data_IF_127652845278
#
_entry.id   IF_127652845278
#
_cell.length_a   1.000
_cell.length_b   1.000
_cell.length_c   1.000
_cell.angle_alpha   90.00
_cell.angle_beta   90.00
_cell.angle_gamma   90.00
#
_symmetry.space_group_name_H-M   'P 1'
#
loop_
_entity.id
_entity.type
_entity.pdbx_description
1 polymer ?
#
# COMPACT_ATOMS: atom_id res chain seq x y z
N UNK A 1 -6.76 2.94 9.07
CA UNK A 1 -6.20 4.40 9.14
C UNK A 1 -7.44 5.54 9.80
N UNK A 2 -7.14 7.00 9.36
CA UNK A 2 -7.96 7.41 9.85
C UNK A 2 -8.97 8.50 8.53
N UNK A 3 -9.78 9.34 8.82
CA UNK A 3 -10.92 9.68 8.04
C UNK A 3 -11.94 9.02 7.08
N UNK A 4 -12.53 9.02 6.04
CA UNK A 4 -13.40 8.63 5.20
C UNK A 4 -13.25 6.97 5.12
N UNK A 5 -12.01 6.46 4.68
CA UNK A 5 -11.70 4.87 4.18
C UNK A 5 -11.51 4.10 5.14
N UNK A 6 -11.54 4.67 6.80
CA UNK A 6 -11.01 4.23 7.99
C UNK A 6 -11.35 2.41 8.12
N UNK A 7 -12.36 2.13 8.02
CA UNK A 7 -12.76 0.85 8.16
C UNK A 7 -12.12 0.02 6.93
N UNK A 8 -12.56 0.37 5.74
CA UNK A 8 -11.29 0.17 4.74
C UNK A 8 -10.41 -0.40 4.50
N UNK A 9 -9.66 0.26 5.21
CA UNK A 9 -7.88 0.42 5.72
C UNK A 9 -7.74 -0.79 6.87
N UNK A 10 -8.58 -0.91 7.76
CA UNK A 10 -8.54 -1.39 9.07
C UNK A 10 -8.74 -3.28 8.65
N UNK A 11 -9.79 -3.34 7.52
CA UNK A 11 -10.06 -4.67 7.13
C UNK A 11 -8.29 -5.15 6.22
N UNK A 12 -7.91 -4.50 5.63
CA UNK A 12 -6.90 -4.96 5.07
C UNK A 12 -5.78 -5.64 6.08
N UNK A 13 -5.24 -3.89 6.86
CA UNK A 13 -4.47 -4.59 8.40
C UNK A 13 -4.61 -5.44 9.14
N UNK A 14 -5.70 -6.09 9.00
CA UNK A 14 -5.96 -7.06 9.87
C UNK A 14 -5.96 -8.48 9.21
N UNK A 15 -6.14 -8.41 8.03
CA UNK A 15 -5.91 -9.58 7.05
C UNK A 15 -4.42 -9.92 6.88
N UNK A 16 -3.40 -8.50 6.58
CA UNK A 16 -2.46 -8.91 5.80
C UNK A 16 -1.61 -8.35 6.30
N UNK A 17 -1.44 -7.39 7.73
CA UNK A 17 -0.27 -6.99 8.39
C UNK A 17 0.29 -8.30 9.14
N UNK A 18 1.77 -8.33 9.03
CA UNK A 18 2.90 -8.88 9.73
C UNK A 18 3.33 -8.00 11.08
N UNK A 19 4.46 -8.38 12.18
CA UNK A 19 5.05 -7.90 12.82
C UNK A 19 6.44 -7.39 12.02
N UNK A 20 6.58 -8.40 11.15
CA UNK A 20 8.38 -8.14 10.49
C UNK A 20 8.52 -7.37 9.13
N UNK A 21 7.33 -6.87 8.68
CA UNK A 21 7.54 -6.02 7.98
C UNK A 21 8.67 -5.24 7.37
N UNK A 22 9.20 -5.42 6.22
CA UNK A 22 10.33 -4.30 6.06
C UNK A 22 9.37 -3.22 5.87
N UNK A 23 10.20 -1.74 5.36
CA UNK A 23 9.84 -0.43 5.08
C UNK A 23 8.95 -0.96 3.73
N UNK A 24 9.76 -1.40 2.37
CA UNK A 24 9.05 -1.97 1.54
C UNK A 24 7.65 -2.08 1.09
N UNK A 25 7.59 -3.11 1.90
CA UNK A 25 6.14 -4.12 2.50
C UNK A 25 5.34 -2.97 3.15
N UNK A 26 5.56 -2.57 4.10
CA UNK A 26 4.73 -1.32 4.57
C UNK A 26 4.42 -0.49 3.78
N UNK A 27 4.81 -0.20 3.06
CA UNK A 27 4.90 0.90 2.02
C UNK A 27 3.41 0.38 1.27
N UNK A 28 3.81 -0.47 0.69
CA UNK A 28 3.05 -1.46 -0.16
C UNK A 28 1.73 -1.92 0.06
N UNK A 29 1.84 -2.38 0.98
CA UNK A 29 0.78 -2.30 2.17
C UNK A 29 -0.18 -1.51 2.58
N UNK A 30 0.36 -0.36 2.96
CA UNK A 30 -0.21 1.40 3.27
C UNK A 30 -1.06 1.86 1.85
N UNK A 31 -0.22 1.39 0.52
CA UNK A 31 -0.95 1.67 -0.67
C UNK A 31 -1.78 1.17 -0.98
N UNK A 32 -2.50 -0.55 -0.68
CA UNK A 32 -3.11 -1.40 -1.18
C UNK A 32 -3.98 -1.18 -0.23
N UNK A 33 -4.19 -0.87 1.19
CA UNK A 33 -4.98 -0.65 2.22
C UNK A 33 -5.95 0.91 1.16
N UNK A 34 -5.15 2.13 1.19
CA UNK A 34 -5.63 2.95 0.59
C UNK A 34 -6.30 3.04 -1.00
N UNK A 35 -5.93 1.45 -1.44
CA UNK A 35 -6.67 1.27 -2.85
C UNK A 35 -8.14 0.80 -2.85
N UNK A 36 -7.62 0.29 -1.49
CA UNK A 36 -9.44 -0.18 -1.33
C UNK A 36 -10.43 0.87 -0.88
N UNK A 37 -9.48 1.72 0.21
CA UNK A 37 -10.43 2.79 0.07
C UNK A 37 -10.84 3.67 -0.45
N UNK A 38 -10.15 4.00 -1.49
CA UNK A 38 -10.20 5.22 -2.74
C UNK A 38 -11.08 4.26 -3.81
N UNK A 39 -11.45 3.11 -3.59
CA UNK A 39 -12.17 2.30 -4.49
C UNK A 39 -11.33 2.43 -5.63
N UNK A 40 -10.29 1.74 -5.96
CA UNK A 40 -9.40 1.80 -6.53
C UNK A 40 -8.66 3.14 -7.32
N UNK A 41 -8.73 3.94 -6.73
CA UNK A 41 -8.24 5.48 -7.44
C UNK A 41 -7.36 5.80 -6.49
N UNK A 42 -5.94 5.29 -6.96
CA UNK A 42 -5.02 5.98 -6.21
C UNK A 42 -3.57 5.91 -7.45
N UNK A 43 -3.63 7.25 -7.13
CA UNK A 43 -2.36 7.42 -8.73
C UNK A 43 -1.55 8.43 -7.43
N UNK A 44 0.18 8.41 -8.66
CA UNK A 44 0.88 9.12 -7.75
C UNK A 44 0.51 10.37 -7.35
N UNK A 45 -0.02 10.73 -8.79
CA UNK A 45 0.44 12.50 -8.76
C UNK A 45 -1.04 13.09 -7.28
N UNK A 46 -1.82 12.27 -6.40
CA UNK A 46 -2.73 12.47 -5.61
C UNK A 46 -2.31 12.23 -4.82
N UNK A 47 -0.74 11.40 -4.52
CA UNK A 47 -0.67 10.23 -2.95
C UNK A 47 0.28 11.05 -2.77
N UNK A 48 0.61 10.99 -1.27
CA UNK A 48 1.98 11.66 -0.89
C UNK A 48 2.41 10.58 0.42
N UNK A 49 4.01 10.29 0.12
CA UNK A 49 4.32 9.06 1.46
C UNK A 49 5.94 9.97 1.62
N UNK A 50 5.11 10.01 3.26
CA UNK A 50 6.93 10.20 3.94
C UNK A 50 7.22 9.10 4.86
N UNK A 51 8.25 8.92 4.70
CA UNK A 51 8.80 8.06 5.62
C UNK A 51 9.91 8.32 6.95
N UNK A 52 10.15 7.25 7.93
CA UNK A 52 11.21 7.91 8.58
C UNK A 52 12.16 6.92 8.35
N UNK A 53 13.62 6.61 8.63
CA UNK A 53 14.43 5.99 8.34
C UNK A 53 15.06 5.63 10.51
N UNK A 54 15.46 4.49 10.80
CA UNK A 54 16.22 4.42 11.90
C UNK A 54 17.94 5.04 11.75
N UNK A 55 17.87 4.36 10.68
CA UNK A 55 19.19 4.61 10.84
C UNK A 55 19.90 6.25 10.69
N UNK A 56 19.20 6.97 10.72
CA UNK A 56 19.51 8.60 10.49
C UNK A 56 18.60 9.40 11.23
N UNK A 57 17.44 8.68 11.99
CA UNK A 57 16.13 9.66 12.76
C UNK A 57 16.00 10.98 11.36
N UNK A 58 15.72 10.35 10.21
CA UNK A 58 15.06 12.23 9.54
C UNK A 58 13.84 11.37 8.95
N UNK A 59 13.20 12.34 8.23
CA UNK A 59 11.76 12.43 7.99
C UNK A 59 12.54 12.16 6.04
N UNK A 60 11.74 11.75 5.46
CA UNK A 60 11.88 12.11 4.06
C UNK A 60 10.56 12.04 2.85
N UNK A 61 10.33 12.83 2.35
CA UNK A 61 9.36 12.83 1.46
C UNK A 61 9.43 12.23 -0.15
N UNK A 62 8.77 11.15 -0.14
CA UNK A 62 9.22 10.80 -1.34
C UNK A 62 8.77 11.37 -2.57
N UNK A 63 9.65 11.41 -3.74
CA UNK A 63 9.14 12.00 -5.03
C UNK A 63 7.73 11.48 -5.62
N UNK A 64 7.29 12.18 -6.74
CA UNK A 64 6.36 11.45 -7.36
C UNK A 64 6.56 10.00 -8.19
N UNK A 65 7.99 10.22 -8.93
CA UNK A 65 8.74 9.25 -9.50
C UNK A 65 8.77 7.96 -8.24
N UNK A 66 9.21 8.14 -7.15
CA UNK A 66 9.70 6.94 -6.19
C UNK A 66 8.22 6.64 -5.92
N UNK A 67 7.38 7.39 -5.41
CA UNK A 67 5.47 7.41 -5.37
C UNK A 67 5.14 6.13 -6.52
N UNK A 68 4.97 6.76 -8.07
CA UNK A 68 4.85 6.23 -8.89
C UNK A 68 5.38 4.58 -8.83
N UNK A 69 6.46 4.63 -8.80
CA UNK A 69 7.53 2.96 -8.78
C UNK A 69 6.11 2.34 -7.47
N UNK A 70 5.84 3.03 -6.47
CA UNK A 70 5.28 2.08 -5.47
C UNK A 70 3.88 1.55 -5.86
N UNK A 71 3.11 2.34 -6.43
CA UNK A 71 1.88 2.53 -7.15
C UNK A 71 1.68 1.59 -8.08
N UNK A 72 2.97 1.60 -8.89
CA UNK A 72 2.63 0.32 -9.86
C UNK A 72 3.08 -0.48 -9.78
N UNK A 73 3.94 -1.06 -8.53
CA UNK A 73 4.23 -2.31 -7.68
C UNK A 73 2.97 -2.93 -7.16
N UNK A 74 1.96 -1.60 -6.47
CA UNK A 74 0.86 -2.51 -6.04
C UNK A 74 -0.02 -2.80 -6.45
N UNK A 75 0.13 -2.22 -7.80
CA UNK A 75 -1.00 -2.38 -8.64
C UNK A 75 -0.74 -3.94 -9.27
N UNK A 76 0.24 -4.13 -9.48
CA UNK A 76 0.75 -5.84 -10.29
C UNK A 76 0.62 -6.69 -9.32
N UNK A 77 1.11 -6.44 -7.64
CA UNK A 77 0.42 -7.48 -6.89
C UNK A 77 -0.78 -7.50 -6.27
N UNK A 78 -1.96 -6.45 -6.27
CA UNK A 78 -3.42 -6.81 -6.67
C UNK A 78 -3.40 -7.32 -7.66
N UNK A 79 -3.03 -7.50 -8.69
CA UNK A 79 -3.18 -8.32 -10.24
C UNK A 79 -3.56 -9.39 -9.99
N UNK A 80 -1.63 -9.55 -9.42
CA UNK A 80 -1.54 -10.92 -8.78
C UNK A 80 -2.51 -11.96 -8.03
N UNK A 81 -2.74 -11.33 -6.86
CA UNK A 81 -3.47 -12.01 -5.89
C UNK A 81 -4.60 -12.29 -6.39
N UNK A 82 -5.45 -11.72 -7.40
CA UNK A 82 -6.45 -11.94 -7.57
C UNK A 82 -6.80 -12.85 -8.67
N UNK A 83 -5.60 -13.02 -9.45
CA UNK A 83 -5.41 -14.33 -10.59
C UNK A 83 -5.17 -15.45 -10.06
N UNK A 84 -4.25 -15.68 -8.75
CA UNK A 84 -4.33 -17.02 -7.82
C UNK A 84 -5.43 -17.07 -7.37
N UNK A 85 -6.50 -16.62 -6.65
CA UNK A 85 -7.67 -16.60 -6.12
C UNK A 85 -8.47 -17.29 -7.01
N UNK A 86 -8.38 -16.90 -8.07
CA UNK A 86 -9.17 -17.81 -9.41
C UNK A 86 -8.95 -18.84 -9.89
N UNK A 87 -7.83 -19.56 -9.23
CA UNK A 87 -7.79 -20.76 -9.34
C UNK A 87 -7.82 -22.02 -7.95
N UNK A 88 -8.05 -21.48 -7.28
CA UNK A 88 -8.54 -22.21 -6.08
C UNK A 88 -10.06 -22.68 -6.25
N UNK A 89 -10.63 -22.45 -7.10
CA UNK A 89 -12.36 -22.84 -7.03
C UNK A 89 -12.82 -23.83 -7.86
N UNK A 90 -11.41 -24.80 -8.78
CA UNK A 90 -11.66 -25.62 -9.92
C UNK A 90 -11.53 -27.13 -8.93
#
# INVERSE_FOLDING_TARGET
GIGAGRSAVMEVFEEKYREDLEMDEAVLLGLEALYKAAEGKVEAATTEIGIIKLGDRKFYKLSEGEVAAYVERMKNNVAADKSEGDKGEA
#
